data_IF_599042400747
#
_entry.id   IF_599042400747
#
_cell.length_a   1.000
_cell.length_b   1.000
_cell.length_c   1.000
_cell.angle_alpha   90.00
_cell.angle_beta   90.00
_cell.angle_gamma   90.00
#
_symmetry.space_group_name_H-M   'P 1'
#
loop_
_entity.id
_entity.type
_entity.pdbx_description
1 polymer ?
#
# COMPACT_ATOMS: atom_id res chain seq x y z
N UNK A 1 -0.82 -9.51 -3.22
CA UNK A 1 -0.07 -8.03 -2.61
C UNK A 1 0.84 -7.79 -3.25
N UNK A 2 0.73 -6.54 -3.73
CA UNK A 2 2.09 -5.73 -4.42
C UNK A 2 2.72 -4.31 -3.38
N UNK A 3 3.47 -4.19 -3.54
CA UNK A 3 4.48 -3.10 -2.97
C UNK A 3 5.11 -2.69 -4.65
N UNK A 4 4.64 -1.62 -5.43
CA UNK A 4 5.30 -1.47 -6.50
C UNK A 4 6.03 -0.71 -6.60
N UNK A 5 7.03 0.14 -7.23
CA UNK A 5 8.21 1.07 -7.34
C UNK A 5 7.80 1.70 -8.34
N UNK A 6 6.71 2.52 -7.51
CA UNK A 6 6.07 3.82 -7.97
C UNK A 6 6.79 4.60 -8.46
N UNK A 7 6.54 5.71 -10.06
CA UNK A 7 7.28 6.77 -10.04
C UNK A 7 6.85 8.21 -9.21
N UNK A 8 7.50 8.51 -8.46
CA UNK A 8 6.70 9.59 -7.31
C UNK A 8 7.21 10.81 -8.01
N UNK A 9 8.00 10.82 -8.98
CA UNK A 9 8.52 12.24 -9.13
C UNK A 9 9.51 12.99 -8.52
N UNK A 10 9.77 11.65 -7.69
CA UNK A 10 11.12 11.77 -6.84
C UNK A 10 12.58 11.61 -7.25
N UNK A 11 13.72 12.16 -7.13
CA UNK A 11 15.14 11.55 -7.17
C UNK A 11 15.10 9.89 -5.53
N UNK A 12 14.92 8.89 -6.42
CA UNK A 12 15.33 7.67 -5.47
C UNK A 12 16.44 6.51 -5.96
N UNK A 13 16.91 6.25 -4.70
CA UNK A 13 18.26 5.11 -5.19
C UNK A 13 18.63 4.05 -5.52
N UNK A 14 16.66 3.72 -6.32
CA UNK A 14 16.31 2.72 -6.88
C UNK A 14 15.61 3.07 -8.40
N UNK A 15 15.38 2.02 -9.11
CA UNK A 15 14.68 2.08 -10.61
C UNK A 15 13.27 2.15 -10.19
N UNK A 16 12.40 3.16 -10.69
CA UNK A 16 11.10 3.40 -10.61
C UNK A 16 10.13 2.37 -11.66
N UNK A 17 9.27 2.26 -11.93
CA UNK A 17 8.12 1.53 -12.83
C UNK A 17 7.45 3.28 -13.84
N UNK A 18 7.17 3.58 -14.38
CA UNK A 18 6.16 4.64 -15.10
C UNK A 18 4.63 4.35 -14.81
N UNK A 19 4.74 5.30 -14.85
CA UNK A 19 2.53 5.49 -14.80
C UNK A 19 2.07 4.37 -15.86
N UNK A 20 2.39 4.50 -17.08
CA UNK A 20 1.95 3.96 -17.99
C UNK A 20 2.17 2.20 -17.83
N UNK A 21 3.70 2.20 -17.18
CA UNK A 21 3.93 0.54 -17.16
C UNK A 21 3.15 0.14 -15.82
N UNK A 22 3.02 0.47 -15.36
CA UNK A 22 2.03 0.18 -14.01
C UNK A 22 0.43 -0.03 -14.96
N UNK A 23 -0.17 1.30 -15.47
CA UNK A 23 -1.10 0.53 -15.85
C UNK A 23 -1.09 -0.51 -15.94
N UNK A 24 -0.42 -0.94 -17.27
CA UNK A 24 -0.24 -2.20 -18.30
C UNK A 24 -0.23 -3.63 -17.49
N UNK A 25 0.36 -3.60 -16.43
CA UNK A 25 0.32 -4.79 -15.60
C UNK A 25 -0.61 -5.61 -16.03
N UNK A 26 0.07 -6.83 -16.26
CA UNK A 26 -1.54 -7.95 -16.44
C UNK A 26 -2.17 -8.32 -15.21
N UNK A 27 -1.99 -7.95 -14.09
CA UNK A 27 -2.95 -7.87 -12.68
C UNK A 27 -4.42 -8.60 -13.19
N UNK A 28 -5.48 -7.95 -14.56
CA UNK A 28 -6.25 -8.98 -14.49
C UNK A 28 -6.42 -10.11 -14.67
N UNK A 29 -5.73 -10.80 -15.47
CA UNK A 29 -4.84 -12.11 -15.47
C UNK A 29 -4.77 -13.53 -14.56
N UNK A 30 -4.33 -12.55 -13.12
CA UNK A 30 -3.98 -13.06 -11.90
C UNK A 30 -5.24 -13.81 -11.02
N UNK A 31 -6.34 -13.37 -11.57
CA UNK A 31 -7.37 -13.30 -10.34
C UNK A 31 -8.89 -13.17 -10.89
N UNK A 32 -9.60 -13.76 -11.03
CA UNK A 32 -11.27 -13.84 -10.90
C UNK A 32 -11.93 -13.33 -9.55
N UNK A 33 -11.69 -13.72 -8.86
CA UNK A 33 -12.56 -13.69 -7.51
C UNK A 33 -11.44 -13.24 -6.42
N UNK A 34 -11.42 -12.42 -5.47
CA UNK A 34 -10.49 -12.22 -4.24
C UNK A 34 -10.50 -11.02 -3.82
N UNK A 35 -8.85 -10.50 -3.31
CA UNK A 35 -8.90 -9.29 -2.94
C UNK A 35 -7.37 -8.94 -3.23
N UNK A 36 -6.92 -7.78 -3.77
CA UNK A 36 -5.35 -7.07 -3.89
C UNK A 36 -5.53 -5.83 -2.60
N UNK A 37 -4.13 -6.22 -2.03
CA UNK A 37 -3.36 -5.34 -1.48
C UNK A 37 -2.47 -4.55 -2.37
N UNK A 38 -2.77 -3.18 -2.14
CA UNK A 38 -1.71 -2.01 -2.94
C UNK A 38 -1.30 -1.50 -1.89
N UNK A 39 0.35 -1.26 -1.79
CA UNK A 39 0.54 -0.34 -1.17
C UNK A 39 0.94 0.82 -1.79
N UNK A 40 0.62 1.58 -1.67
CA UNK A 40 0.61 3.38 -1.62
C UNK A 40 1.26 4.37 -1.52
N UNK A 41 1.95 5.46 -2.24
CA UNK A 41 2.74 6.69 -1.27
C UNK A 41 2.74 8.08 -2.39
N UNK A 42 2.68 9.23 -1.71
CA UNK A 42 2.51 10.52 -1.91
C UNK A 42 1.66 10.35 -3.49
N UNK A 43 1.81 11.06 -4.51
CA UNK A 43 1.54 10.85 -6.15
C UNK A 43 0.82 9.56 -6.34
N UNK A 44 1.09 8.09 -5.76
CA UNK A 44 1.29 7.30 -6.05
C UNK A 44 -0.54 6.64 -5.48
N UNK A 45 -1.05 7.61 -4.42
CA UNK A 45 -2.42 7.55 -3.92
C UNK A 45 -3.28 7.05 -4.84
N UNK A 46 -3.17 8.37 -6.04
CA UNK A 46 -4.57 8.63 -6.84
C UNK A 46 -4.23 7.68 -7.92
N UNK A 47 -2.94 7.54 -8.59
CA UNK A 47 -2.32 6.41 -9.43
C UNK A 47 -2.94 4.81 -8.92
N UNK A 48 -2.59 4.55 -7.67
CA UNK A 48 -3.16 3.41 -7.02
C UNK A 48 -4.46 3.27 -7.37
N UNK A 49 -5.34 3.93 -6.84
CA UNK A 49 -6.64 3.89 -7.52
C UNK A 49 -7.70 3.89 -8.39
N UNK A 50 -6.47 4.47 -9.16
CA UNK A 50 -6.53 4.23 -10.71
C UNK A 50 -6.80 2.82 -11.87
N UNK A 51 -5.35 2.22 -11.08
CA UNK A 51 -4.77 1.10 -11.57
C UNK A 51 -5.62 0.03 -10.25
N UNK A 52 -6.41 0.17 -9.62
CA UNK A 52 -7.43 -0.37 -9.27
C UNK A 52 -8.36 -0.81 -10.03
N UNK A 53 -9.04 0.16 -10.52
CA UNK A 53 -10.29 0.73 -11.79
C UNK A 53 -9.83 -0.12 -12.85
N UNK A 54 -8.73 -0.04 -12.94
CA UNK A 54 -8.26 -0.55 -14.68
C UNK A 54 -7.98 -1.89 -14.31
N UNK A 55 -8.07 -2.48 -13.19
CA UNK A 55 -7.48 -4.31 -12.94
C UNK A 55 -8.62 -4.71 -12.33
N UNK A 56 -9.70 -4.13 -12.57
CA UNK A 56 -11.46 -4.79 -12.28
C UNK A 56 -11.34 -4.91 -10.75
N UNK A 57 -10.81 -4.19 -10.02
CA UNK A 57 -11.08 -4.33 -8.37
C UNK A 57 -11.89 -2.56 -8.22
N UNK A 58 -13.00 -3.06 -7.21
CA UNK A 58 -13.67 -2.23 -6.67
C UNK A 58 -12.86 -1.34 -4.83
N UNK A 59 -12.50 -0.57 -4.49
CA UNK A 59 -11.82 -0.31 -3.54
C UNK A 59 -12.85 -0.13 -2.38
N UNK A 60 -12.51 -1.42 -1.42
CA UNK A 60 -13.34 -1.80 -0.64
C UNK A 60 -12.47 -1.11 1.05
N UNK A 61 -11.59 -1.60 1.80
CA UNK A 61 -10.99 -0.38 2.31
C UNK A 61 -9.24 0.46 2.22
N UNK A 62 -8.79 0.67 3.32
CA UNK A 62 -7.59 1.42 3.13
C UNK A 62 -6.92 1.12 4.37
N UNK A 63 -5.94 0.58 4.19
CA UNK A 63 -4.98 0.17 5.75
C UNK A 63 -4.13 1.10 5.93
N UNK A 64 -3.50 1.54 7.07
CA UNK A 64 -2.51 2.23 7.61
C UNK A 64 -1.38 1.51 8.57
N UNK A 65 -0.22 1.74 8.11
CA UNK A 65 0.75 1.32 8.93
C UNK A 65 1.62 2.65 9.41
N UNK A 66 1.09 2.83 10.78
CA UNK A 66 1.44 4.00 11.78
C UNK A 66 3.10 3.20 12.20
N UNK A 67 4.29 3.81 11.85
CA UNK A 67 5.49 3.86 11.83
C UNK A 67 6.16 4.24 13.17
N UNK A 68 6.47 3.41 13.98
CA UNK A 68 7.19 3.67 15.27
C UNK A 68 8.30 3.62 15.42
N UNK A 69 8.83 3.76 16.50
CA UNK A 69 10.19 3.73 16.79
C UNK A 69 10.52 2.58 18.01
N UNK A 70 11.31 1.77 18.42
CA UNK A 70 11.80 1.22 19.36
C UNK A 70 11.04 0.87 21.13
N UNK A 71 10.81 2.81 21.07
CA UNK A 71 9.94 3.11 22.35
C UNK A 71 8.51 3.13 22.05
N UNK A 72 7.83 2.07 20.84
CA UNK A 72 6.38 2.38 20.16
C UNK A 72 5.87 4.18 20.15
N UNK A 73 6.84 5.05 19.57
CA UNK A 73 6.36 6.55 19.44
C UNK A 73 6.63 6.97 18.06
N UNK A 74 5.50 7.73 18.01
CA UNK A 74 5.32 8.27 16.07
C UNK A 74 6.93 8.98 15.66
N UNK A 75 7.96 9.18 15.10
CA UNK A 75 8.90 9.32 14.75
C UNK A 75 8.11 10.72 14.24
N UNK A 76 8.59 12.03 14.90
CA UNK A 76 8.27 13.54 14.53
C UNK A 76 8.89 14.22 14.06
N UNK A 77 10.21 13.98 14.27
CA UNK A 77 11.65 14.96 13.79
C UNK A 77 12.14 14.55 12.61
N UNK A 78 12.74 15.34 11.85
CA UNK A 78 13.23 15.36 10.60
C UNK A 78 12.26 15.82 9.23
N UNK A 79 12.58 15.40 8.02
CA UNK A 79 11.71 16.20 6.94
C UNK A 79 11.29 15.02 6.37
N UNK A 80 10.22 14.31 6.43
CA UNK A 80 9.82 12.88 5.98
C UNK A 80 8.59 13.04 5.37
N UNK A 81 8.45 14.71 4.89
CA UNK A 81 6.98 14.83 3.79
C UNK A 81 7.25 16.25 3.30
N UNK A 82 6.92 16.42 2.32
CA UNK A 82 6.67 17.82 1.27
C UNK A 82 6.39 18.78 2.40
N UNK A 83 5.09 18.80 2.71
CA UNK A 83 4.41 19.84 3.58
C UNK A 83 4.24 19.40 5.15
N UNK A 84 4.23 18.29 5.29
CA UNK A 84 3.75 17.51 7.17
C UNK A 84 4.96 16.20 6.54
N UNK A 85 5.08 16.31 8.04
CA UNK A 85 5.96 14.99 8.27
C UNK A 85 5.46 13.41 8.02
N UNK A 86 5.63 12.54 7.35
CA UNK A 86 4.79 11.75 6.79
C UNK A 86 5.21 10.36 8.36
N UNK A 87 4.08 9.91 8.90
CA UNK A 87 4.19 9.17 10.10
C UNK A 87 3.51 7.68 9.50
N UNK A 88 3.33 7.56 8.66
CA UNK A 88 2.26 6.22 8.15
C UNK A 88 2.54 5.56 6.70
N UNK A 89 2.62 4.53 6.49
CA UNK A 89 2.29 4.22 4.89
C UNK A 89 0.73 3.66 4.67
N UNK A 90 0.19 3.47 3.16
CA UNK A 90 -0.68 3.58 2.96
C UNK A 90 -0.91 2.28 2.30
N UNK A 91 -1.68 1.31 2.30
CA UNK A 91 -2.36 -0.06 1.58
C UNK A 91 -3.70 0.25 0.85
N UNK A 92 -4.13 0.43 0.00
CA UNK A 92 -5.47 -0.19 -1.13
C UNK A 92 -5.89 -1.42 -1.00
N UNK A 93 -7.03 -1.88 -0.29
CA UNK A 93 -7.68 -2.98 -0.09
C UNK A 93 -8.77 -3.03 -1.21
N UNK A 94 -8.47 -3.54 -2.63
CA UNK A 94 -9.65 -4.10 -3.99
C UNK A 94 -10.07 -5.03 -3.80
N UNK A 95 -10.99 -5.35 -3.76
CA UNK A 95 -12.24 -6.30 -4.07
C UNK A 95 -12.62 -6.78 -5.48
N UNK A 96 -12.64 -8.07 -6.09
CA UNK A 96 -12.59 -8.11 -7.30
C UNK A 96 -13.42 -9.73 -6.96
N UNK A 97 -14.98 -9.54 -8.17
CA UNK A 97 -15.31 -10.79 -7.93
C UNK A 97 -15.98 -10.69 -7.04
N UNK A 98 -16.79 -11.80 -6.12
CA UNK A 98 -17.42 -12.67 -5.17
C UNK A 98 -16.76 -13.55 -4.43
N UNK A 99 -15.68 -13.64 -3.82
CA UNK A 99 -15.13 -14.45 -3.50
C UNK A 99 -15.77 -15.10 -2.11
N UNK A 100 -16.07 -16.46 -1.74
CA UNK A 100 -16.62 -16.80 -0.77
C UNK A 100 -15.48 -17.08 0.28
N UNK A 101 -16.42 -17.27 1.65
CA UNK A 101 -15.76 -17.76 2.68
C UNK A 101 -14.55 -16.54 3.55
N UNK A 102 -14.69 -15.22 2.88
CA UNK A 102 -13.86 -14.11 3.57
C UNK A 102 -14.64 -14.03 5.07
N UNK A 103 -13.53 -14.09 5.86
CA UNK A 103 -13.73 -13.73 7.48
C UNK A 103 -13.67 -11.99 7.44
N UNK A 104 -14.86 -11.32 7.71
CA UNK A 104 -14.48 -9.52 7.56
C UNK A 104 -14.45 -8.98 8.54
N UNK A 105 -13.83 -8.11 9.11
CA UNK A 105 -13.68 -7.81 10.14
C UNK A 105 -13.43 -8.39 11.89
N UNK A 106 -12.31 -8.96 11.38
CA UNK A 106 -11.52 -9.72 12.19
C UNK A 106 -10.17 -8.74 12.58
N UNK A 107 -9.85 -8.38 12.31
CA UNK A 107 -8.55 -7.39 12.03
C UNK A 107 -8.80 -5.68 11.74
N UNK A 108 -8.21 -4.87 12.40
CA UNK A 108 -8.61 -3.46 12.12
C UNK A 108 -7.45 -3.12 10.73
N UNK A 109 -8.24 -1.59 10.35
CA UNK A 109 -7.25 -1.62 9.40
C UNK A 109 -6.47 -0.14 9.70
N UNK A 110 -5.40 -0.91 10.91
CA UNK A 110 -4.46 0.26 11.12
C UNK A 110 -3.31 -0.46 12.26
N UNK A 111 -2.29 -0.83 11.06
CA UNK A 111 -1.26 -1.69 11.81
C UNK A 111 -0.17 -0.65 12.62
N UNK A 112 0.29 -1.12 13.62
CA UNK A 112 1.15 -0.14 14.68
C UNK A 112 2.37 -1.20 14.47
N UNK A 113 3.28 -0.68 14.09
CA UNK A 113 4.93 -1.70 13.68
C UNK A 113 6.05 -0.73 13.65
N UNK A 114 7.17 -1.15 14.12
CA UNK A 114 8.47 -0.30 13.99
C UNK A 114 8.99 -0.69 12.46
N UNK A 115 9.23 0.70 12.13
CA UNK A 115 10.10 0.64 10.52
C UNK A 115 11.28 -0.66 11.03
N UNK A 116 11.75 -1.53 9.88
CA UNK A 116 12.84 -2.16 9.97
C UNK A 116 14.30 -1.49 9.07
N UNK A 117 14.24 -2.70 7.79
CA UNK A 117 14.89 -2.02 6.90
C UNK A 117 13.87 -1.43 5.85
N UNK A 118 14.78 -0.45 4.73
CA UNK A 118 14.06 0.11 4.17
C UNK A 118 13.26 -0.69 3.09
N UNK A 119 11.62 -0.01 2.95
CA UNK A 119 11.16 -0.40 2.10
C UNK A 119 10.47 -1.98 2.63
N UNK A 120 10.90 -2.58 4.02
CA UNK A 120 10.20 -3.30 4.86
C UNK A 120 8.85 -3.76 5.31
N UNK A 121 7.73 -3.92 4.57
CA UNK A 121 6.67 -3.30 5.27
C UNK A 121 6.09 -4.36 6.13
N UNK A 122 5.61 -3.99 7.10
CA UNK A 122 5.12 -4.85 8.33
C UNK A 122 4.97 -6.57 8.13
N UNK A 123 5.26 -7.19 8.73
CA UNK A 123 5.11 -9.12 8.65
C UNK A 123 3.26 -8.86 9.16
N UNK A 124 2.99 -8.37 10.30
CA UNK A 124 1.54 -8.17 10.63
C UNK A 124 0.96 -8.12 9.68
N UNK A 125 0.74 -7.82 8.22
CA UNK A 125 -0.05 -7.48 7.59
C UNK A 125 -0.54 -8.89 6.48
N UNK A 126 0.22 -9.98 6.98
CA UNK A 126 0.46 -11.57 7.07
C UNK A 126 -0.44 -12.35 8.33
N UNK A 127 -0.80 -11.90 9.08
CA UNK A 127 -1.04 -12.71 10.29
C UNK A 127 0.18 -12.88 11.06
N UNK A 128 1.19 -12.17 11.35
CA UNK A 128 2.79 -12.76 11.94
C UNK A 128 2.93 -11.97 12.94
#
# INVERSE_FOLDING_TARGET
MADPPWDIHMELPYGTMSDDEMRQLGIPQLQDDGLIFLWVTGRAMELGRECLQLWGYERVDEIIWVKTNQLQRIIRTGRTGHWLNHGKEHCLVGMKGNPPNLNRGLDSDVIVAEVRATSHKPDEIYGK
#
